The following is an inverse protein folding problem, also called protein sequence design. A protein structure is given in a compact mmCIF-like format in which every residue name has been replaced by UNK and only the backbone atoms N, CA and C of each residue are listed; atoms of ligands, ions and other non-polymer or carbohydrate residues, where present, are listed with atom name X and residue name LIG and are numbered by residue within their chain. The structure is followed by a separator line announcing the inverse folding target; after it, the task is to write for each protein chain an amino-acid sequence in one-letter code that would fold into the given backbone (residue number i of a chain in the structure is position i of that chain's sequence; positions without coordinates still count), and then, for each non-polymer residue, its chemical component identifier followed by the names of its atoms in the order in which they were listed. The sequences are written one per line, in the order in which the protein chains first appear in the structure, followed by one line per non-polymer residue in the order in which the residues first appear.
data_IF_004608865331
#
_entry.id   IF_004608865331
#
_cell.length_a   1.000
_cell.length_b   1.000
_cell.length_c   1.000
_cell.angle_alpha   90.00
_cell.angle_beta   90.00
_cell.angle_gamma   90.00
#
_symmetry.space_group_name_H-M   'P 1'
#
loop_
_entity.id
_entity.type
_entity.pdbx_description
1 polymer ?
#
# COMPACT_ATOMS: atom_id res chain seq x y z
N UNK A 1 -9.34 9.67 9.45
CA UNK A 1 -8.18 9.98 8.68
C UNK A 1 -8.29 10.37 7.49
N UNK A 2 -7.20 11.35 7.22
CA UNK A 2 -7.27 12.30 6.48
C UNK A 2 -6.19 11.97 4.63
N UNK A 3 -6.83 11.75 3.49
CA UNK A 3 -5.57 11.57 2.46
C UNK A 3 -5.84 12.52 1.64
N UNK A 4 -4.62 12.48 0.77
CA UNK A 4 -4.91 13.55 -0.36
C UNK A 4 -3.43 12.75 -1.20
N UNK A 5 -4.15 13.02 -2.44
CA UNK A 5 -2.94 12.03 -3.54
C UNK A 5 -3.19 12.61 -4.78
N UNK A 6 -2.24 12.10 -5.78
CA UNK A 6 -2.03 12.71 -7.51
C UNK A 6 -2.41 11.32 -7.94
N UNK A 7 -2.78 10.93 -9.44
CA UNK A 7 -2.84 9.99 -10.08
C UNK A 7 -2.41 10.54 -11.11
N UNK A 8 -1.43 9.89 -12.08
CA UNK A 8 -1.09 10.36 -13.75
C UNK A 8 -1.15 8.85 -14.39
N UNK A 9 -2.48 9.08 -15.65
CA UNK A 9 -2.55 8.19 -16.80
C UNK A 9 -2.23 8.09 -17.35
N UNK A 10 -1.09 7.77 -18.53
CA UNK A 10 -0.45 7.58 -19.76
C UNK A 10 -1.32 6.85 -20.40
N UNK A 11 -2.03 7.20 -21.18
CA UNK A 11 -2.59 5.90 -22.14
C UNK A 11 -3.06 6.48 -23.65
N UNK A 12 -1.93 7.33 -24.41
CA UNK A 12 -1.62 7.57 -25.44
C UNK A 12 -0.93 6.47 -26.36
N UNK A 13 0.06 5.61 -25.70
CA UNK A 13 0.55 4.41 -26.24
C UNK A 13 -0.10 2.85 -25.92
N UNK A 14 0.32 2.19 -26.53
CA UNK A 14 0.10 0.59 -26.35
C UNK A 14 0.02 0.72 -24.86
N UNK A 15 0.62 0.89 -24.34
CA UNK A 15 1.17 0.56 -23.03
C UNK A 15 0.38 1.34 -21.86
N UNK A 16 -0.18 1.38 -21.23
CA UNK A 16 -1.24 2.33 -20.09
C UNK A 16 -0.37 1.78 -18.99
N UNK A 17 0.25 3.12 -18.97
CA UNK A 17 1.09 3.23 -17.86
C UNK A 17 0.44 4.60 -16.75
N UNK A 18 0.71 4.03 -15.49
CA UNK A 18 0.29 4.85 -14.67
C UNK A 18 0.98 5.44 -13.41
N UNK A 19 0.71 6.41 -12.51
CA UNK A 19 1.74 6.32 -11.39
C UNK A 19 1.29 7.04 -10.35
N UNK A 20 0.98 6.94 -9.06
CA UNK A 20 0.31 7.43 -8.08
C UNK A 20 1.22 7.75 -6.95
N UNK A 21 0.82 9.12 -6.33
CA UNK A 21 1.13 9.07 -5.16
C UNK A 21 0.05 9.31 -3.68
N UNK A 22 -0.06 9.11 -2.71
CA UNK A 22 -0.69 9.55 -1.78
C UNK A 22 -0.51 9.34 -0.33
N UNK A 23 -0.51 10.96 0.07
CA UNK A 23 -0.61 11.26 1.58
C UNK A 23 -1.00 10.89 2.18
N UNK A 24 -0.88 10.21 3.29
CA UNK A 24 -2.48 9.68 4.33
C UNK A 24 -1.44 10.23 5.71
N UNK A 25 -2.73 10.96 6.62
CA UNK A 25 -2.57 11.18 7.69
C UNK A 25 -3.79 10.42 8.55
N UNK A 26 -3.30 9.65 9.31
CA UNK A 26 -4.19 9.80 10.66
C UNK A 26 -3.71 10.94 12.22
N UNK A 27 -5.48 10.89 12.06
CA UNK A 27 -5.66 12.40 13.16
C UNK A 27 -6.25 11.59 14.03
N UNK A 28 -5.59 10.64 15.20
CA UNK A 28 -5.84 10.17 16.32
C UNK A 28 -4.74 10.01 17.67
N UNK A 29 -5.10 10.33 19.03
CA UNK A 29 -4.12 9.82 19.91
C UNK A 29 -3.88 8.41 19.87
N UNK A 30 -2.83 8.00 20.21
CA UNK A 30 -2.08 6.32 20.51
C UNK A 30 -2.86 6.02 21.60
N UNK A 31 -3.69 4.67 20.92
CA UNK A 31 -3.51 3.78 22.34
C UNK A 31 -4.32 2.67 21.57
N UNK A 32 -3.62 1.77 20.75
CA UNK A 32 -3.89 0.19 20.31
C UNK A 32 -3.77 -0.22 21.55
N UNK A 33 -4.86 -0.62 22.37
CA UNK A 33 -5.01 -1.57 23.72
C UNK A 33 -5.59 -2.38 22.78
N UNK A 34 -4.52 -3.68 22.20
CA UNK A 34 -4.62 -5.11 21.69
C UNK A 34 -5.12 -5.60 23.01
N UNK A 35 -6.26 -5.82 23.92
CA UNK A 35 -6.82 -6.66 24.36
C UNK A 35 -7.15 -7.64 23.89
N UNK A 36 -5.84 -8.57 23.26
CA UNK A 36 -6.38 -10.05 23.32
C UNK A 36 -6.98 -10.94 24.37
N UNK A 37 -7.75 -10.81 24.78
CA UNK A 37 -8.58 -11.83 25.45
C UNK A 37 -8.24 -13.56 24.83
N UNK A 38 -7.19 -14.07 24.96
CA UNK A 38 -7.20 -15.74 25.28
C UNK A 38 -6.47 -16.44 26.12
N UNK A 39 -6.88 -16.85 27.39
CA UNK A 39 -6.31 -18.09 28.28
C UNK A 39 -5.14 -18.72 27.69
N UNK A 40 -4.17 -18.67 27.74
CA UNK A 40 -2.91 -19.01 28.44
C UNK A 40 -1.51 -18.49 28.44
N UNK A 41 -1.10 -18.25 29.81
CA UNK A 41 0.47 -17.78 29.85
C UNK A 41 0.76 -16.65 30.00
N UNK A 42 0.89 -15.87 31.00
CA UNK A 42 1.23 -14.45 31.32
C UNK A 42 2.83 -14.58 30.81
N UNK A 43 3.02 -13.52 29.42
CA UNK A 43 4.32 -13.55 29.50
C UNK A 43 4.02 -12.09 28.47
N UNK A 44 3.39 -11.50 29.47
CA UNK A 44 3.59 -10.23 28.75
C UNK A 44 4.80 -9.19 28.47
N UNK A 45 5.12 -9.49 27.15
CA UNK A 45 6.25 -8.52 26.33
C UNK A 45 5.56 -7.32 25.99
N UNK A 46 5.52 -6.52 27.26
CA UNK A 46 5.05 -4.97 26.97
C UNK A 46 6.34 -4.38 26.52
N UNK A 47 6.31 -4.74 24.64
CA UNK A 47 7.49 -3.55 23.89
C UNK A 47 6.50 -2.56 23.94
N UNK A 48 7.24 -1.50 23.81
CA UNK A 48 6.90 -0.29 24.19
C UNK A 48 6.20 -0.32 22.59
N UNK A 49 4.88 -0.27 22.20
CA UNK A 49 5.11 0.26 20.67
C UNK A 49 5.39 1.35 20.22
N UNK A 50 5.87 1.24 19.56
CA UNK A 50 7.01 2.28 18.81
C UNK A 50 5.64 3.24 18.41
N UNK A 51 5.80 4.66 18.75
CA UNK A 51 4.95 5.82 18.21
C UNK A 51 3.95 5.46 16.77
N UNK A 52 2.89 5.20 16.66
CA UNK A 52 2.82 4.80 15.39
C UNK A 52 2.84 6.09 14.36
N UNK A 53 3.80 6.18 13.57
CA UNK A 53 4.10 7.29 13.07
C UNK A 53 2.64 7.83 12.11
N UNK A 54 2.35 9.24 12.73
CA UNK A 54 0.90 9.54 12.17
C UNK A 54 0.79 10.05 10.61
N UNK A 55 1.79 9.83 9.82
CA UNK A 55 2.07 10.35 8.66
C UNK A 55 2.69 9.13 7.29
N UNK A 56 2.09 8.61 6.53
CA UNK A 56 2.82 8.40 5.71
C UNK A 56 2.66 8.18 3.89
N UNK A 57 3.51 8.06 3.23
CA UNK A 57 3.57 8.69 1.85
C UNK A 57 3.63 6.62 1.01
N UNK A 58 2.30 6.49 0.26
CA UNK A 58 2.07 5.96 -0.86
C UNK A 58 2.78 5.52 -1.92
N UNK A 59 3.47 5.59 -2.78
CA UNK A 59 4.34 5.69 -3.79
C UNK A 59 3.62 4.65 -4.86
N UNK A 60 3.15 4.78 -5.70
CA UNK A 60 2.60 3.29 -6.45
C UNK A 60 3.02 4.01 -8.02
N UNK A 61 4.19 2.97 -8.53
CA UNK A 61 3.74 3.13 -10.31
C UNK A 61 3.58 1.79 -11.17
N UNK A 62 2.80 1.68 -12.04
CA UNK A 62 2.23 0.93 -12.78
C UNK A 62 2.31 0.52 -14.25
N UNK A 63 2.23 -0.48 -14.83
CA UNK A 63 1.40 -0.63 -16.39
C UNK A 63 0.92 -1.98 -16.97
N UNK A 64 -0.60 -1.18 -17.70
CA UNK A 64 -0.99 -2.26 -18.23
C UNK A 64 -0.86 -2.40 -19.80
N UNK A 65 -0.42 -3.71 -20.30
CA UNK A 65 -0.19 -4.13 -21.75
C UNK A 65 -1.00 -4.70 -22.05
N UNK A 66 -2.18 -4.94 -23.53
CA UNK A 66 -3.08 -5.18 -24.33
C UNK A 66 -2.27 -6.11 -24.84
N UNK A 67 -2.10 -8.15 -24.30
CA UNK A 67 -1.57 -8.73 -25.18
C UNK A 67 -2.41 -9.13 -26.47
N UNK A 68 -3.54 -8.81 -26.38
CA UNK A 68 -4.36 -10.10 -27.19
C UNK A 68 -5.56 -8.96 -26.66
N UNK A 69 -6.87 -9.40 -27.39
CA UNK A 69 -8.63 -8.67 -27.81
C UNK A 69 -8.95 -9.12 -26.39
N UNK A 70 -8.62 -10.12 -25.93
CA UNK A 70 -9.23 -10.93 -24.65
C UNK A 70 -8.23 -11.31 -23.61
N UNK A 71 -6.67 -10.89 -23.50
CA UNK A 71 -5.53 -11.24 -22.63
C UNK A 71 -5.25 -9.92 -22.54
N UNK A 72 -4.55 -9.33 -21.17
CA UNK A 72 -4.06 -8.47 -20.45
C UNK A 72 -2.90 -8.50 -19.95
N UNK A 73 -1.82 -7.70 -19.28
CA UNK A 73 -0.61 -8.49 -18.63
C UNK A 73 -0.70 -6.80 -17.79
N UNK A 74 -0.49 -7.09 -16.53
CA UNK A 74 -0.27 -5.59 -15.93
C UNK A 74 0.96 -5.79 -15.02
N UNK A 75 2.09 -4.91 -14.71
CA UNK A 75 2.81 -4.80 -13.47
C UNK A 75 2.68 -3.41 -12.50
N UNK A 76 3.04 -3.71 -11.38
CA UNK A 76 3.34 -2.40 -10.55
C UNK A 76 3.76 -2.76 -9.61
N UNK A 77 4.61 -1.61 -8.96
CA UNK A 77 5.98 -1.55 -7.41
C UNK A 77 4.60 -0.47 -6.77
N UNK A 78 4.87 -0.78 -5.63
CA UNK A 78 4.13 0.33 -4.66
C UNK A 78 5.25 0.05 -3.32
N UNK A 79 5.53 1.77 -2.57
CA UNK A 79 6.36 1.42 -2.16
C UNK A 79 5.56 2.51 -0.87
N UNK A 80 5.54 2.32 0.46
CA UNK A 80 5.12 2.79 1.64
C UNK A 80 6.56 3.64 2.23
N UNK A 81 6.72 4.82 2.58
CA UNK A 81 7.20 5.83 3.13
C UNK A 81 6.88 6.33 4.15
N UNK A 82 8.02 6.80 5.29
CA UNK A 82 7.65 7.35 6.85
C UNK A 82 6.84 6.77 7.63
N UNK A 83 7.09 5.20 7.50
CA UNK A 83 6.92 3.96 8.39
C UNK A 83 8.04 4.12 9.39
N UNK A 84 8.13 3.93 11.02
CA UNK A 84 9.40 4.10 11.52
C UNK A 84 9.87 2.42 11.90
N UNK A 85 9.16 1.53 11.34
CA UNK A 85 9.02 0.12 11.28
C UNK A 85 9.81 -0.37 10.22
N UNK A 86 9.98 0.55 9.26
CA UNK A 86 10.64 -0.07 8.24
C UNK A 86 9.59 0.22 6.77
N UNK A 87 10.36 0.66 5.44
CA UNK A 87 9.82 1.11 4.50
C UNK A 87 9.34 -0.40 3.83
N UNK A 88 7.67 -0.27 3.49
CA UNK A 88 7.03 -1.31 2.53
C UNK A 88 7.22 -1.44 1.27
N UNK A 89 8.01 -2.34 0.51
CA UNK A 89 7.68 -2.24 -0.87
C UNK A 89 6.62 -3.27 -1.12
N UNK A 90 6.52 -3.61 -2.36
CA UNK A 90 5.15 -4.57 -2.81
C UNK A 90 5.36 -3.79 -4.27
N UNK A 91 5.75 -5.43 -5.01
CA UNK A 91 5.22 -5.64 -6.10
C UNK A 91 4.69 -7.01 -6.54
N UNK A 92 3.63 -5.80 -8.07
CA UNK A 92 2.31 -7.08 -8.03
C UNK A 92 2.63 -7.07 -9.80
N UNK A 93 2.32 -8.10 -10.49
CA UNK A 93 2.53 -8.63 -11.48
C UNK A 93 1.31 -9.92 -12.02
N UNK A 94 0.69 -9.88 -13.09
CA UNK A 94 -0.37 -10.46 -13.17
C UNK A 94 -0.66 -10.53 -14.49
N UNK A 95 -1.87 -11.81 -14.81
CA UNK A 95 -2.74 -11.26 -16.00
C UNK A 95 -3.71 -11.20 -16.18
N UNK A 96 -5.27 -10.42 -16.87
CA UNK A 96 -6.27 -10.90 -17.14
C UNK A 96 -6.24 -11.21 -18.29
N UNK A 97 -7.41 -12.41 -18.14
CA UNK A 97 -8.45 -12.86 -19.34
C UNK A 97 -9.68 -12.86 -19.40
N UNK A 98 -10.34 -12.50 -20.52
CA UNK A 98 -11.71 -12.22 -20.48
C UNK A 98 -12.28 -12.51 -21.76
N UNK A 99 -12.87 -14.20 -21.57
CA UNK A 99 -13.71 -15.22 -22.24
C UNK A 99 -15.22 -14.29 -21.92
#
# INVERSE_FOLDING_TARGET
MGSAGWRLDLRHSIIHSWAQINYRRQFGDDTYVANGGLKSTALTFSRDGKAQDKNWVDIAIGADIPLSATVSAFAGLSQTAGLSDGNQTRYNVGFSARF
#
